data_IF_246623384950
#
_entry.id   IF_246623384950
#
_cell.length_a   1.000
_cell.length_b   1.000
_cell.length_c   1.000
_cell.angle_alpha   90.00
_cell.angle_beta   90.00
_cell.angle_gamma   90.00
#
_symmetry.space_group_name_H-M   'P 1'
#
loop_
_entity.id
_entity.type
_entity.pdbx_description
1 polymer ?
#
# COMPACT_ATOMS: atom_id res chain seq x y z
N UNK A 1 8.48 2.37 12.92
CA UNK A 1 8.96 1.20 12.21
C UNK A 1 9.36 -0.56 12.15
N UNK A 2 10.25 -0.08 13.67
CA UNK A 2 11.08 -1.66 14.12
C UNK A 2 9.67 -2.84 14.47
N UNK A 3 10.58 -3.61 14.03
CA UNK A 3 9.87 -4.79 14.90
C UNK A 3 8.44 -5.09 14.14
N UNK A 4 7.96 -4.31 12.72
CA UNK A 4 6.81 -4.70 12.44
C UNK A 4 7.09 -5.00 11.20
N UNK A 5 7.58 -5.86 10.68
CA UNK A 5 7.89 -6.84 9.37
C UNK A 5 6.80 -7.59 9.17
N UNK A 6 7.14 -8.70 10.14
CA UNK A 6 5.74 -9.76 10.55
C UNK A 6 3.81 -9.02 10.19
N UNK A 7 3.88 -7.93 10.82
CA UNK A 7 2.42 -7.73 10.83
C UNK A 7 2.25 -6.94 8.59
N UNK A 8 3.24 -6.51 8.14
CA UNK A 8 3.44 -6.17 6.65
C UNK A 8 3.03 -7.65 5.72
N UNK A 9 3.72 -8.13 5.96
CA UNK A 9 3.61 -9.50 5.49
C UNK A 9 2.41 -10.29 5.74
N UNK A 10 1.64 -10.50 7.08
CA UNK A 10 0.72 -11.15 7.15
C UNK A 10 -0.57 -10.10 6.71
N UNK A 11 -0.58 -9.05 6.14
CA UNK A 11 -1.49 -8.46 5.46
C UNK A 11 -1.50 -8.16 4.04
N UNK A 12 0.16 -8.47 3.83
CA UNK A 12 0.19 -8.97 2.54
C UNK A 12 -0.31 -10.26 1.50
N UNK A 13 -0.41 -11.57 2.72
CA UNK A 13 -0.94 -12.78 2.56
C UNK A 13 -2.58 -12.56 2.68
N UNK A 14 -3.38 -11.49 3.67
CA UNK A 14 -4.21 -11.86 3.83
C UNK A 14 -5.46 -10.77 2.71
N UNK A 15 -4.70 -9.48 2.03
CA UNK A 15 -5.33 -8.59 1.45
C UNK A 15 -4.65 -8.32 -0.26
N UNK A 16 -3.63 -9.13 -0.36
CA UNK A 16 -2.88 -8.76 -1.69
C UNK A 16 -1.95 -7.57 -1.97
N UNK A 17 -1.77 -6.95 -0.65
CA UNK A 17 -1.04 -5.65 -1.09
C UNK A 17 0.61 -5.82 -0.67
N UNK A 18 1.21 -6.02 -1.92
CA UNK A 18 2.62 -5.93 -1.44
C UNK A 18 3.65 -5.41 -0.12
N UNK A 19 3.56 -6.48 0.51
CA UNK A 19 4.46 -5.55 2.06
C UNK A 19 5.90 -4.79 1.95
N UNK A 20 6.12 -5.11 1.35
CA UNK A 20 7.66 -4.23 0.62
C UNK A 20 6.74 -2.54 0.50
N UNK A 21 6.40 -2.83 -0.88
CA UNK A 21 5.63 -1.47 -1.25
C UNK A 21 5.06 -1.00 0.47
N UNK A 22 4.11 -1.57 0.35
CA UNK A 22 3.38 -0.70 1.94
C UNK A 22 4.24 -0.19 2.85
N UNK A 23 5.53 -1.30 3.38
CA UNK A 23 6.50 -0.67 3.82
C UNK A 23 7.11 0.72 3.53
N UNK A 24 7.07 0.47 2.01
CA UNK A 24 8.03 2.53 1.64
C UNK A 24 6.75 3.29 1.45
N UNK A 25 5.46 2.96 1.79
CA UNK A 25 4.48 3.95 2.03
C UNK A 25 4.59 4.81 2.97
N UNK A 26 4.70 3.49 4.32
CA UNK A 26 5.11 4.03 5.81
C UNK A 26 5.98 4.55 6.08
N UNK A 27 7.07 3.79 5.36
CA UNK A 27 8.53 4.76 5.33
C UNK A 27 8.50 6.45 5.28
N UNK A 28 7.58 6.63 3.34
CA UNK A 28 8.05 7.80 3.49
C UNK A 28 6.94 8.90 4.05
N UNK A 29 5.68 8.37 4.27
CA UNK A 29 4.27 9.30 5.10
C UNK A 29 4.53 9.55 6.44
N UNK A 30 5.60 8.57 7.33
CA UNK A 30 5.99 8.79 8.79
C UNK A 30 7.52 8.73 8.98
N UNK A 31 8.07 9.50 7.78
CA UNK A 31 9.48 9.78 8.33
C UNK A 31 10.04 8.37 9.34
N UNK A 32 10.02 7.18 8.54
CA UNK A 32 10.22 6.29 9.40
C UNK A 32 9.86 5.73 10.60
N UNK A 33 8.24 6.17 11.31
CA UNK A 33 7.80 6.01 11.96
C UNK A 33 7.65 7.34 13.05
N UNK A 34 8.59 7.72 12.66
CA UNK A 34 9.35 9.56 13.83
C UNK A 34 8.90 10.03 14.15
N UNK A 35 7.20 10.38 13.31
CA UNK A 35 7.15 11.98 12.95
C UNK A 35 5.81 11.56 14.46
N UNK A 36 5.30 12.94 14.40
CA UNK A 36 4.81 13.34 15.55
C UNK A 36 3.24 12.36 15.60
N UNK A 37 2.50 12.35 14.63
CA UNK A 37 1.33 11.39 14.15
C UNK A 37 1.47 10.05 14.16
N UNK A 38 2.33 9.79 13.70
CA UNK A 38 3.40 7.93 13.66
C UNK A 38 2.94 7.73 15.52
N UNK A 39 4.15 8.40 16.48
CA UNK A 39 4.30 8.31 17.78
C UNK A 39 2.87 8.63 17.99
N UNK A 40 2.44 9.51 18.11
CA UNK A 40 1.33 9.54 19.34
C UNK A 40 -0.09 8.85 18.83
N UNK A 41 -0.20 8.61 17.40
CA UNK A 41 -1.44 8.18 17.22
C UNK A 41 -1.51 6.79 16.66
N UNK A 42 -0.07 5.73 16.27
CA UNK A 42 0.02 4.76 15.69
C UNK A 42 -0.25 4.83 14.49
N UNK A 43 -0.37 6.07 13.72
CA UNK A 43 -0.49 6.66 12.20
C UNK A 43 0.11 6.35 11.32
N UNK A 44 0.94 5.31 10.83
CA UNK A 44 2.19 5.46 9.75
C UNK A 44 2.29 6.32 8.37
N UNK A 45 0.63 5.99 8.28
CA UNK A 45 0.22 6.29 7.05
C UNK A 45 -0.15 7.84 6.70
N UNK A 46 -0.17 8.59 7.61
CA UNK A 46 -0.94 9.88 7.68
C UNK A 46 -2.67 9.67 7.49
N UNK A 47 -2.94 9.03 7.71
CA UNK A 47 -4.54 8.58 7.17
C UNK A 47 -5.84 9.33 8.15
N UNK A 48 -6.22 10.00 7.17
CA UNK A 48 -7.13 11.02 7.09
C UNK A 48 -6.92 12.41 7.60
N UNK A 49 -5.31 12.66 8.09
CA UNK A 49 -4.81 13.90 8.05
C UNK A 49 -4.41 14.63 7.01
N UNK A 50 -5.90 15.81 7.37
CA UNK A 50 -5.73 17.14 6.61
C UNK A 50 -4.80 18.18 6.67
N UNK A 51 -4.56 18.79 5.75
CA UNK A 51 -2.85 19.95 5.98
C UNK A 51 -3.78 21.33 6.40
N UNK A 52 -4.85 21.68 6.57
CA UNK A 52 -5.24 22.18 7.92
C UNK A 52 -4.92 22.36 9.23
N UNK A 53 -5.29 20.87 9.45
CA UNK A 53 -4.84 20.60 10.99
C UNK A 53 -4.82 19.00 11.07
N UNK A 54 -2.99 18.61 10.51
CA UNK A 54 -3.32 16.92 10.40
C UNK A 54 -3.13 16.33 11.99
N UNK A 55 -2.91 16.89 12.62
CA UNK A 55 -2.45 16.65 14.29
C UNK A 55 -4.32 16.06 14.64
N UNK A 56 -4.86 17.28 14.28
CA UNK A 56 -6.47 16.63 15.17
C UNK A 56 -7.07 15.79 14.32
N UNK A 57 -7.07 16.07 12.66
CA UNK A 57 -7.60 15.09 11.50
C UNK A 57 -7.59 13.37 11.95
N UNK A 58 -5.96 12.84 11.75
CA UNK A 58 -4.97 12.06 11.40
C UNK A 58 -6.25 10.87 12.28
N UNK A 59 -6.29 10.29 11.79
CA UNK A 59 -6.70 8.72 12.85
C UNK A 59 -5.94 8.56 13.32
N UNK A 60 -6.40 7.97 14.96
CA UNK A 60 -6.20 7.32 16.20
C UNK A 60 -5.91 5.45 16.09
N UNK A 61 -5.06 5.14 16.30
CA UNK A 61 -5.28 3.37 15.85
C UNK A 61 -4.90 3.03 17.04
N UNK A 62 -5.11 2.28 17.94
CA UNK A 62 -4.75 1.14 19.37
C UNK A 62 -3.62 0.74 19.18
N UNK A 63 -2.66 0.10 17.81
CA UNK A 63 -1.12 -0.07 17.52
C UNK A 63 -1.08 0.37 16.23
N UNK A 64 0.23 0.34 16.08
CA UNK A 64 0.62 0.05 14.76
C UNK A 64 0.54 -1.28 14.15
N UNK A 65 0.36 -2.15 14.26
CA UNK A 65 -0.33 -3.20 13.82
C UNK A 65 -1.75 -3.06 13.01
N UNK A 66 -2.88 -2.47 13.74
CA UNK A 66 -4.00 -2.41 13.64
C UNK A 66 -3.86 -1.24 12.57
N UNK A 67 -2.74 -0.25 12.43
CA UNK A 67 -3.18 0.90 11.38
C UNK A 67 -2.27 0.52 10.29
N UNK A 68 -1.31 -0.32 9.86
CA UNK A 68 -0.89 -1.49 9.04
C UNK A 68 -1.97 -2.60 8.21
N UNK A 69 -3.09 -2.78 8.96
CA UNK A 69 -4.03 -3.63 8.83
C UNK A 69 -5.19 -2.77 8.04
N UNK A 70 -5.60 -2.15 8.51
CA UNK A 70 -6.70 -0.69 8.37
C UNK A 70 -5.95 -0.41 6.46
N UNK A 71 -4.57 -0.20 6.60
CA UNK A 71 -4.30 0.85 5.25
C UNK A 71 -4.52 -0.70 4.33
N UNK A 72 -3.53 -2.11 4.96
CA UNK A 72 -3.89 -3.23 3.75
C UNK A 72 -5.41 -3.08 3.14
N UNK A 73 -6.10 -3.38 4.22
CA UNK A 73 -7.41 -3.89 3.91
C UNK A 73 -8.22 -3.05 3.23
N UNK A 74 -8.38 -1.38 4.02
CA UNK A 74 -9.51 -0.59 4.06
C UNK A 74 -9.29 0.37 2.88
N UNK A 75 -8.31 0.69 2.49
CA UNK A 75 -7.39 1.93 1.82
C UNK A 75 -6.88 0.93 0.84
N UNK A 76 -6.03 0.20 1.02
CA UNK A 76 -5.60 -0.33 -0.51
C UNK A 76 -6.37 -1.28 -1.31
N UNK A 77 -6.85 -2.65 -0.45
CA UNK A 77 -7.81 -3.79 -1.14
C UNK A 77 -9.17 -3.54 -1.62
N UNK A 78 -9.64 -2.38 -0.64
CA UNK A 78 -11.36 -2.17 -0.55
C UNK A 78 -11.41 -1.09 -1.24
N UNK A 79 -10.16 0.04 -1.48
CA UNK A 79 -10.40 1.12 -2.28
C UNK A 79 -9.72 1.25 -3.46
N UNK A 80 -7.74 1.84 -3.56
CA UNK A 80 -7.18 2.08 -4.68
C UNK A 80 -7.16 1.33 -5.42
N UNK A 81 -6.89 -0.23 -5.20
CA UNK A 81 -6.68 -1.54 -6.01
C UNK A 81 -7.86 -2.47 -6.32
N UNK A 82 -9.16 -1.45 -6.10
CA UNK A 82 -10.39 -2.08 -6.57
C UNK A 82 -11.09 -1.75 -7.56
N UNK A 83 -10.78 -2.39 -9.02
CA UNK A 83 -11.78 -1.57 -10.09
C UNK A 83 -13.51 -1.40 -9.32
N UNK A 84 -13.28 -0.34 -10.37
CA UNK A 84 -14.72 0.48 -10.11
C UNK A 84 -14.77 0.89 -8.80
N UNK A 85 -14.01 1.36 -7.68
CA UNK A 85 -13.86 2.51 -7.08
C UNK A 85 -13.28 3.63 -7.43
N UNK A 86 -14.40 5.16 -7.09
CA UNK A 86 -14.05 5.89 -7.82
C UNK A 86 -12.82 6.82 -8.47
N UNK A 87 -11.47 6.71 -7.71
CA UNK A 87 -9.98 7.25 -7.14
C UNK A 87 -9.42 5.73 -7.96
N UNK A 88 -9.88 4.61 -8.55
CA UNK A 88 -9.06 3.50 -9.24
C UNK A 88 -8.64 4.09 -10.22
N UNK A 89 -7.50 4.35 -10.34
CA UNK A 89 -6.53 4.78 -11.81
C UNK A 89 -5.63 3.14 -12.09
N UNK A 90 -5.41 1.96 -11.66
CA UNK A 90 -4.80 0.91 -11.94
C UNK A 90 -3.89 0.47 -11.03
N UNK A 91 -3.69 -1.12 -10.47
CA UNK A 91 -3.34 -1.60 -9.44
C UNK A 91 -1.93 -1.34 -9.39
N UNK A 92 -0.97 -0.49 -9.59
CA UNK A 92 0.60 -0.20 -9.57
C UNK A 92 0.75 1.35 -8.65
N UNK A 93 1.94 1.80 -8.16
CA UNK A 93 2.15 2.98 -7.90
C UNK A 93 1.96 4.35 -8.72
N UNK A 94 2.92 4.31 -9.81
CA UNK A 94 1.97 4.83 -11.41
C UNK A 94 2.47 6.46 -10.75
N UNK A 95 1.85 7.34 -11.40
CA UNK A 95 2.48 8.71 -11.14
C UNK A 95 0.76 9.51 -11.63
N UNK A 96 0.99 10.97 -12.13
CA UNK A 96 -0.28 11.89 -12.30
C UNK A 96 -0.93 11.76 -13.45
N UNK A 97 -1.19 10.22 -14.38
CA UNK A 97 -1.57 9.96 -15.25
C UNK A 97 -2.24 8.51 -14.83
N UNK A 98 -1.34 7.80 -14.57
CA UNK A 98 -2.03 6.58 -13.94
C UNK A 98 -1.31 5.78 -12.99
N UNK A 99 -2.53 4.65 -12.42
CA UNK A 99 -2.22 4.48 -11.09
C UNK A 99 -2.27 5.18 -9.60
N UNK A 100 -2.08 4.43 -8.35
CA UNK A 100 -2.59 5.23 -7.50
C UNK A 100 -2.55 6.46 -6.91
N UNK A 101 -1.41 6.69 -7.59
CA UNK A 101 -0.86 8.31 -7.30
C UNK A 101 -1.42 9.09 -8.20
N UNK A 102 -2.31 9.27 -9.14
CA UNK A 102 -3.44 9.70 -9.46
C UNK A 102 -4.03 10.43 -8.40
N UNK A 103 -4.46 9.94 -7.28
CA UNK A 103 -5.59 10.55 -6.41
C UNK A 103 -4.86 9.87 -5.03
N UNK A 104 -3.79 9.15 -5.14
CA UNK A 104 -3.31 9.11 -3.25
C UNK A 104 -2.46 10.53 -2.76
N UNK A 105 -1.55 11.08 -3.36
CA UNK A 105 -0.74 12.27 -2.89
C UNK A 105 -0.89 13.60 -4.13
N UNK A 106 -0.59 14.87 -3.84
CA UNK A 106 -0.22 15.92 -4.61
C UNK A 106 1.17 15.55 -5.30
N UNK A 107 2.41 15.05 -4.84
CA UNK A 107 3.54 14.79 -5.28
C UNK A 107 3.03 14.02 -6.19
N UNK A 108 3.64 14.51 -7.60
CA UNK A 108 3.96 13.56 -8.86
C UNK A 108 4.83 12.70 -8.53
N UNK A 109 6.18 12.51 -7.87
CA UNK A 109 7.23 11.86 -7.79
C UNK A 109 6.56 10.53 -6.79
N UNK A 110 5.46 10.34 -5.99
CA UNK A 110 5.54 9.78 -5.10
C UNK A 110 5.45 8.65 -4.71
N UNK A 111 4.82 7.78 -6.34
CA UNK A 111 4.85 6.18 -6.65
C UNK A 111 6.64 6.27 -7.05
N UNK A 112 7.32 7.02 -7.81
CA UNK A 112 9.04 6.46 -7.73
C UNK A 112 10.00 6.59 -6.50
N UNK A 113 9.11 7.46 -5.56
CA UNK A 113 10.08 7.68 -4.10
C UNK A 113 9.96 6.52 -3.35
N UNK A 114 8.46 5.64 -3.17
CA UNK A 114 8.12 4.67 -2.92
C UNK A 114 8.82 3.25 -3.51
N UNK A 115 8.52 3.71 -4.56
CA UNK A 115 9.46 2.39 -5.56
C UNK A 115 10.73 2.64 -4.84
N UNK A 116 11.26 3.53 -5.31
CA UNK A 116 13.16 3.63 -4.61
C UNK A 116 13.08 3.01 -3.22
N UNK A 117 12.57 3.29 -1.93
CA UNK A 117 12.71 3.24 -1.11
C UNK A 117 12.70 1.53 -0.84
N UNK A 118 11.51 0.80 -1.99
CA UNK A 118 11.23 -0.27 -1.51
C UNK A 118 12.71 -1.60 -2.15
N UNK A 119 13.07 -0.36 -3.37
CA UNK A 119 14.34 -1.41 -4.20
C UNK A 119 15.46 -0.93 -3.24
N UNK A 120 15.76 -0.02 -2.71
CA UNK A 120 16.44 -0.34 -1.69
C UNK A 120 16.64 -0.95 -0.18
N UNK A 121 15.35 -0.98 -0.16
CA UNK A 121 14.95 -2.24 1.10
C UNK A 121 15.49 -3.59 0.68
N UNK A 122 14.89 -4.09 -0.58
CA UNK A 122 14.77 -4.94 -1.29
C UNK A 122 16.55 -5.75 -1.18
N UNK A 123 17.12 -4.54 -1.41
CA UNK A 123 18.85 -4.78 -2.03
C UNK A 123 19.42 -4.94 -0.79
N UNK A 124 19.16 -4.21 -0.25
CA UNK A 124 20.11 -4.91 1.64
C UNK A 124 19.16 -5.69 2.18
N UNK A 125 17.94 -6.30 2.29
CA UNK A 125 17.49 -7.60 2.03
C UNK A 125 17.80 -9.04 1.70
N UNK A 126 19.07 -8.57 0.50
CA UNK A 126 19.33 -9.70 -0.58
C UNK A 126 18.36 -9.91 -1.70
N UNK A 127 17.70 -9.02 -2.31
CA UNK A 127 17.19 -9.10 -3.35
C UNK A 127 15.72 -10.26 -3.28
N UNK A 128 15.34 -10.20 -1.68
CA UNK A 128 14.43 -12.00 -2.08
C UNK A 128 13.10 -11.33 -2.65
N UNK A 129 12.61 -10.33 -2.84
CA UNK A 129 11.44 -9.79 -3.67
C UNK A 129 11.83 -9.31 -5.03
N UNK A 130 12.80 -8.96 -5.44
CA UNK A 130 13.11 -8.79 -6.48
C UNK A 130 12.85 -10.02 -7.87
N UNK A 131 11.98 -9.61 -9.01
CA UNK A 131 11.83 -10.45 -9.88
C UNK A 131 10.58 -11.67 -9.19
N UNK A 132 10.29 -11.62 -8.11
CA UNK A 132 9.11 -12.87 -6.92
C UNK A 132 7.79 -12.97 -7.46
N UNK A 133 7.34 -11.72 -7.62
CA UNK A 133 5.97 -11.31 -8.04
C UNK A 133 5.34 -11.09 -9.43
N UNK A 134 4.73 -11.69 -10.33
CA UNK A 134 4.18 -11.59 -11.50
C UNK A 134 3.29 -10.16 -10.83
N UNK A 135 3.53 -9.19 -11.85
CA UNK A 135 2.02 -7.96 -11.43
C UNK A 135 0.80 -8.50 -11.99
N UNK A 136 0.54 -9.00 -10.83
CA UNK A 136 -1.03 -9.41 -11.15
C UNK A 136 -2.63 -7.92 -10.91
N UNK A 137 -2.95 -7.83 -12.20
CA UNK A 137 -4.34 -6.82 -12.30
C UNK A 137 -5.31 -7.81 -11.08
N UNK A 138 -5.13 -6.75 -9.82
CA UNK A 138 -6.33 -7.49 -9.18
C UNK A 138 -7.85 -7.21 -9.79
N UNK A 139 -8.41 -7.95 -10.51
CA UNK A 139 -9.88 -7.14 -11.11
C UNK A 139 -10.87 -8.14 -9.84
N UNK A 140 -11.49 -7.55 -9.70
CA UNK A 140 -12.95 -7.61 -8.89
C UNK A 140 -13.57 -8.66 -10.30
N UNK A 141 -13.57 -9.66 -10.46
CA UNK A 141 -14.48 -10.11 -11.39
C UNK A 141 -15.67 -10.36 -10.54
N UNK A 142 -17.01 -10.07 -10.57
CA UNK A 142 -17.99 -10.34 -10.22
C UNK A 142 -18.66 -11.32 -11.21
N UNK A 143 -18.71 -13.03 -10.72
CA UNK A 143 -18.43 -14.09 -11.42
C UNK A 143 -19.95 -14.56 -10.94
N UNK A 144 -20.92 -13.60 -11.39
CA UNK A 144 -22.78 -14.09 -10.48
C UNK A 144 -22.65 -15.15 -12.30
N UNK A 145 -22.08 -15.69 -13.16
CA UNK A 145 -22.47 -16.46 -14.24
C UNK A 145 -21.54 -17.19 -14.68
N UNK A 146 -19.98 -17.46 -14.66
CA UNK A 146 -19.18 -17.25 -15.10
C UNK A 146 -18.10 -18.47 -14.03
N UNK A 147 -17.15 -19.60 -14.46
CA UNK A 147 -15.84 -20.52 -14.04
C UNK A 147 -15.01 -19.37 -14.53
N UNK A 148 -14.29 -18.79 -13.86
CA UNK A 148 -13.21 -18.08 -14.24
C UNK A 148 -11.80 -19.23 -13.58
N UNK A 149 -10.66 -19.82 -14.62
CA UNK A 149 -9.36 -20.89 -14.42
C UNK A 149 -8.61 -19.80 -14.10
N UNK A 150 -8.48 -19.80 -12.98
CA UNK A 150 -6.92 -18.98 -12.38
C UNK A 150 -5.94 -20.30 -12.62
N UNK A 151 -4.97 -19.68 -13.73
CA UNK A 151 -4.09 -20.75 -14.71
C UNK A 151 -2.58 -20.40 -13.35
N UNK A 152 -1.26 -21.12 -12.67
CA UNK A 152 -0.54 -20.75 -12.61
C UNK A 152 0.64 -20.41 -13.12
N UNK A 153 0.40 -20.47 -14.65
CA UNK A 153 1.21 -19.68 -15.60
C UNK A 153 0.33 -19.56 -17.03
N UNK A 154 0.53 -17.88 -17.35
CA UNK A 154 0.29 -17.86 -18.80
C UNK A 154 0.46 -18.83 -20.08
N UNK A 155 -0.83 -19.34 -20.38
CA UNK A 155 -0.90 -20.40 -21.40
C UNK A 155 -1.04 -19.16 -22.65
N UNK A 156 0.00 -19.61 -23.77
CA UNK A 156 -0.41 -19.30 -25.47
C UNK A 156 -1.56 -19.79 -25.98
#
# INVERSE_FOLDING_TARGET
MYNKGAAFVNNQNSYGVNALLMTGVGALESAWGTSSIAKQKNNLFGLNAVDTSPGQSANTFSSVDVCIKDFAETYMSKQYLRAGWAYYHGGFLGDKASGINVSYASDPYWGEKIAALAWKMDSEGGKKDQNKYSIGIKDTVSTAHTTLNVRKEAST
#
